data_IF_288158911763
#
_entry.id   IF_288158911763
#
_cell.length_a   1.000
_cell.length_b   1.000
_cell.length_c   1.000
_cell.angle_alpha   90.00
_cell.angle_beta   90.00
_cell.angle_gamma   90.00
#
_symmetry.space_group_name_H-M   'P 1'
#
loop_
_entity.id
_entity.type
_entity.pdbx_description
1 polymer ?
#
# COMPACT_ATOMS: atom_id res chain seq x y z
N UNK A 1 14.19 -9.04 -35.16
CA UNK A 1 13.30 -9.18 -34.15
C UNK A 1 14.76 -10.07 -32.95
N UNK A 2 15.02 -8.80 -32.35
CA UNK A 2 15.70 -9.51 -31.21
C UNK A 2 15.49 -9.98 -30.18
N UNK A 3 15.48 -10.72 -29.60
CA UNK A 3 15.63 -11.40 -28.01
C UNK A 3 16.34 -10.50 -27.16
N UNK A 4 15.10 -10.13 -26.16
CA UNK A 4 16.17 -9.22 -25.22
C UNK A 4 17.21 -9.96 -24.61
N UNK A 5 18.64 -9.63 -24.18
CA UNK A 5 19.71 -10.03 -23.85
C UNK A 5 19.22 -11.01 -22.13
N UNK A 6 19.50 -11.88 -22.11
CA UNK A 6 18.78 -12.48 -20.66
C UNK A 6 20.26 -11.40 -20.11
N UNK A 7 20.09 -11.16 -19.07
CA UNK A 7 21.01 -9.99 -18.11
C UNK A 7 21.84 -11.37 -17.33
N UNK A 8 22.97 -11.78 -17.99
CA UNK A 8 24.13 -12.22 -17.05
C UNK A 8 24.56 -11.94 -16.36
N UNK A 9 24.35 -12.14 -14.81
CA UNK A 9 24.58 -11.75 -13.21
C UNK A 9 26.33 -11.14 -13.26
N UNK A 10 27.04 -11.99 -13.89
CA UNK A 10 28.51 -11.70 -14.06
C UNK A 10 28.90 -10.37 -14.44
N UNK A 11 27.57 -9.64 -15.83
CA UNK A 11 27.66 -8.90 -16.08
C UNK A 11 27.01 -7.39 -15.76
N UNK A 12 26.29 -7.90 -14.86
CA UNK A 12 25.94 -7.03 -13.63
C UNK A 12 26.68 -6.52 -12.78
N UNK A 13 27.40 -7.57 -11.95
CA UNK A 13 28.34 -7.41 -10.88
C UNK A 13 29.84 -6.63 -11.68
N UNK A 14 29.98 -6.64 -12.90
CA UNK A 14 31.27 -5.81 -13.24
C UNK A 14 30.72 -4.45 -13.01
N UNK A 15 29.34 -4.09 -14.20
CA UNK A 15 28.69 -2.64 -14.30
C UNK A 15 28.87 -2.19 -12.81
N UNK A 16 27.98 -2.67 -11.89
CA UNK A 16 27.90 -2.08 -10.62
C UNK A 16 29.41 -1.56 -9.78
N UNK A 17 30.44 -2.86 -10.19
CA UNK A 17 31.94 -1.85 -9.82
C UNK A 17 32.55 -1.03 -9.84
N UNK A 18 32.00 -0.91 -11.98
CA UNK A 18 32.82 0.24 -12.68
C UNK A 18 31.52 1.44 -11.99
N UNK A 19 30.66 1.64 -11.93
CA UNK A 19 29.66 2.58 -11.59
C UNK A 19 30.10 3.02 -9.71
N UNK A 20 30.65 2.41 -8.87
CA UNK A 20 30.91 2.53 -7.64
C UNK A 20 32.49 2.78 -7.72
N UNK A 21 32.79 2.13 -8.33
CA UNK A 21 35.07 2.98 -8.74
C UNK A 21 34.37 4.41 -9.06
N UNK A 22 33.60 4.57 -10.45
CA UNK A 22 33.65 6.35 -10.99
C UNK A 22 33.45 7.17 -10.05
N UNK A 23 32.50 6.61 -8.94
CA UNK A 23 31.93 7.60 -7.48
C UNK A 23 33.00 8.07 -7.21
N UNK A 24 33.97 7.48 -6.57
CA UNK A 24 35.46 7.75 -6.00
C UNK A 24 34.91 8.35 -4.96
N UNK A 25 35.92 8.70 -3.79
CA UNK A 25 36.25 9.19 -2.39
C UNK A 25 35.22 10.85 -2.68
N UNK A 26 33.65 10.64 -2.12
CA UNK A 26 32.57 11.89 -2.53
C UNK A 26 33.34 13.16 -1.93
N UNK A 27 34.36 14.22 -2.29
CA UNK A 27 34.99 15.33 -1.68
C UNK A 27 33.83 16.01 -1.16
N UNK A 28 33.47 15.90 0.42
CA UNK A 28 32.55 16.48 0.86
C UNK A 28 32.86 15.71 2.29
N UNK A 29 33.28 14.66 2.93
CA UNK A 29 33.06 14.23 4.44
C UNK A 29 34.29 15.44 4.77
N UNK A 30 33.01 16.00 5.34
CA UNK A 30 33.76 17.15 7.15
C UNK A 30 33.77 16.43 7.80
N UNK A 31 34.93 16.07 8.71
CA UNK A 31 34.44 15.62 9.75
C UNK A 31 34.45 16.53 10.99
N UNK A 32 32.65 16.12 11.20
CA UNK A 32 31.98 16.96 12.35
C UNK A 32 32.55 16.30 13.62
N UNK A 33 33.26 17.59 14.48
CA UNK A 33 33.82 17.09 16.01
C UNK A 33 32.76 15.94 16.22
N UNK A 34 32.91 14.93 16.38
CA UNK A 34 31.99 13.75 17.30
C UNK A 34 31.92 13.88 18.97
N UNK A 35 31.37 15.15 19.40
CA UNK A 35 30.84 15.06 20.77
C UNK A 35 30.89 13.35 21.61
N UNK A 36 31.23 13.22 22.89
CA UNK A 36 31.28 11.84 23.43
C UNK A 36 29.60 11.32 23.79
N UNK A 37 28.49 11.49 22.28
CA UNK A 37 27.39 11.30 22.68
C UNK A 37 27.22 10.10 21.70
N UNK A 38 26.51 9.30 22.87
CA UNK A 38 26.09 7.91 22.02
C UNK A 38 25.19 8.21 20.40
N UNK A 39 26.16 7.64 19.91
CA UNK A 39 25.47 8.05 17.98
C UNK A 39 23.96 6.99 17.92
N UNK A 40 23.34 7.44 17.32
CA UNK A 40 21.67 7.02 16.86
C UNK A 40 21.98 5.67 17.30
N UNK A 41 22.64 4.32 17.21
CA UNK A 41 22.91 3.48 17.33
C UNK A 41 23.55 3.06 18.92
N UNK A 42 23.84 3.61 19.74
CA UNK A 42 24.38 3.51 20.95
C UNK A 42 23.07 3.63 21.90
N UNK A 43 22.11 3.18 21.59
CA UNK A 43 21.08 2.89 22.52
C UNK A 43 20.58 2.17 23.27
N UNK A 44 21.31 2.21 24.47
CA UNK A 44 21.36 1.25 25.90
C UNK A 44 20.00 0.64 25.92
N UNK A 45 19.17 -0.60 25.24
CA UNK A 45 18.03 -0.53 26.60
C UNK A 45 17.85 -0.56 27.65
N UNK A 46 17.51 -0.01 28.14
CA UNK A 46 16.98 -0.34 29.58
C UNK A 46 16.44 -1.46 29.69
N UNK A 47 16.94 -2.78 30.86
CA UNK A 47 16.32 -3.74 30.85
C UNK A 47 14.94 -3.33 31.45
N UNK A 48 14.36 -3.12 30.56
CA UNK A 48 12.88 -2.72 31.14
C UNK A 48 11.95 -3.80 30.79
N UNK A 49 12.23 -4.85 32.14
CA UNK A 49 11.19 -5.72 32.11
C UNK A 49 9.24 -5.31 31.83
N UNK A 50 9.03 -4.41 31.49
CA UNK A 50 8.21 -4.03 30.72
C UNK A 50 7.93 -4.37 29.42
N UNK A 51 7.54 -5.44 28.89
CA UNK A 51 7.21 -6.22 27.51
C UNK A 51 6.30 -4.59 27.36
N UNK A 52 6.55 -4.83 25.60
CA UNK A 52 5.47 -3.86 25.24
C UNK A 52 5.03 -4.58 24.76
N UNK A 53 3.45 -4.29 25.42
CA UNK A 53 1.79 -4.81 25.15
C UNK A 53 1.46 -3.51 24.26
N UNK A 54 0.79 -4.09 23.49
CA UNK A 54 0.00 -3.22 22.57
C UNK A 54 -1.19 -2.82 22.82
N UNK A 55 -1.87 -1.72 23.24
CA UNK A 55 -3.06 -1.62 23.22
C UNK A 55 -4.03 -2.27 22.83
N UNK A 56 -5.03 -2.99 22.77
CA UNK A 56 -6.03 -3.69 21.80
C UNK A 56 -6.52 -2.36 21.00
N UNK A 57 -6.33 -2.63 20.11
CA UNK A 57 -7.22 -1.53 19.14
C UNK A 57 -8.69 -1.99 18.96
N UNK A 58 -9.00 -0.32 18.86
CA UNK A 58 -10.50 0.09 18.82
C UNK A 58 -11.09 -0.96 17.62
N UNK A 59 -11.83 -2.08 17.71
CA UNK A 59 -12.31 -2.49 16.36
C UNK A 59 -13.51 -1.71 15.77
N UNK A 60 -13.53 -1.25 14.76
CA UNK A 60 -14.99 -0.08 14.19
C UNK A 60 -15.96 -1.35 14.42
N UNK A 61 -17.68 -1.27 14.84
CA UNK A 61 -18.60 -2.10 14.20
C UNK A 61 -18.78 -2.20 12.80
N UNK A 62 -19.19 -4.05 12.51
CA UNK A 62 -19.49 -3.77 11.09
C UNK A 62 -20.42 -3.25 10.55
N UNK A 63 -20.08 -2.82 9.33
CA UNK A 63 -20.51 -1.77 7.95
C UNK A 63 -21.30 -2.23 7.68
N UNK A 64 -22.46 -2.64 8.03
CA UNK A 64 -24.00 -3.35 6.68
C UNK A 64 -23.86 -2.63 5.89
N UNK A 65 -23.97 -1.12 5.67
CA UNK A 65 -24.06 -0.69 4.39
C UNK A 65 -22.98 -0.80 3.80
N UNK A 66 -21.81 -0.86 4.12
CA UNK A 66 -20.47 -1.34 3.35
C UNK A 66 -20.83 -2.83 2.45
N UNK A 67 -21.22 -3.75 3.54
CA UNK A 67 -21.27 -4.51 2.67
C UNK A 67 -22.17 -4.75 1.48
N UNK A 68 -23.65 -4.21 1.85
CA UNK A 68 -24.22 -3.88 0.72
C UNK A 68 -23.93 -3.29 -0.90
N UNK A 69 -23.07 -2.55 -0.11
CA UNK A 69 -22.55 -1.48 -1.44
C UNK A 69 -21.63 -2.43 -2.53
N UNK A 70 -20.73 -3.19 -1.44
CA UNK A 70 -19.57 -4.41 -2.33
C UNK A 70 -20.52 -5.27 -2.70
N UNK A 71 -21.85 -5.80 -2.55
CA UNK A 71 -22.53 -6.97 -2.84
C UNK A 71 -23.31 -6.40 -4.31
N UNK A 72 -23.76 -5.36 -3.79
CA UNK A 72 -24.19 -4.97 -4.92
C UNK A 72 -23.64 -4.14 -6.66
N UNK A 73 -21.94 -4.05 -5.65
CA UNK A 73 -21.12 -3.12 -6.99
C UNK A 73 -20.80 -4.91 -7.49
N UNK A 74 -20.25 -5.88 -7.05
CA UNK A 74 -19.31 -7.31 -7.39
C UNK A 74 -20.54 -7.59 -8.03
N UNK A 75 -21.80 -8.14 -7.60
CA UNK A 75 -23.11 -8.71 -7.62
C UNK A 75 -23.44 -8.22 -9.58
N UNK A 76 -23.64 -6.33 -9.42
CA UNK A 76 -24.09 -5.62 -10.45
C UNK A 76 -22.51 -6.22 -11.74
N UNK A 77 -21.21 -6.25 -11.53
CA UNK A 77 -20.39 -6.65 -12.16
C UNK A 77 -20.39 -7.87 -12.76
N UNK A 78 -20.31 -8.91 -12.08
CA UNK A 78 -20.72 -10.35 -12.68
C UNK A 78 -22.09 -10.13 -13.63
N UNK A 79 -23.22 -9.45 -13.01
CA UNK A 79 -24.44 -9.92 -13.86
C UNK A 79 -24.27 -9.04 -15.39
N UNK A 80 -23.42 -7.96 -15.35
CA UNK A 80 -22.81 -7.27 -16.49
C UNK A 80 -22.13 -8.43 -17.56
N UNK A 81 -21.27 -9.01 -16.98
CA UNK A 81 -20.35 -10.29 -17.44
C UNK A 81 -21.70 -11.25 -18.25
N UNK A 82 -22.23 -11.41 -16.96
CA UNK A 82 -23.41 -12.72 -17.45
C UNK A 82 -24.40 -12.30 -18.88
N UNK A 83 -24.68 -10.85 -18.56
CA UNK A 83 -25.38 -10.60 -19.72
C UNK A 83 -24.72 -10.57 -21.11
N UNK A 84 -23.30 -10.00 -20.97
CA UNK A 84 -22.91 -10.05 -21.98
C UNK A 84 -22.53 -11.13 -22.98
N UNK A 85 -22.01 -12.16 -22.23
CA UNK A 85 -21.36 -13.27 -22.82
C UNK A 85 -22.55 -14.51 -22.75
N UNK A 86 -23.31 -14.49 -22.29
CA UNK A 86 -24.68 -15.16 -22.09
C UNK A 86 -25.23 -15.02 -23.17
N UNK A 87 -25.47 -14.06 -24.24
CA UNK A 87 -26.71 -13.41 -25.07
C UNK A 87 -27.32 -13.03 -23.79
N UNK A 88 -27.74 -12.41 -22.87
CA UNK A 88 -29.41 -12.60 -22.41
C UNK A 88 -29.81 -11.03 -22.29
N UNK A 89 -30.79 -11.34 -22.01
CA UNK A 89 -31.87 -9.94 -22.21
C UNK A 89 -31.26 -8.34 -21.73
N UNK A 90 -31.65 -7.28 -22.71
CA UNK A 90 -30.64 -5.90 -22.17
C UNK A 90 -31.53 -5.40 -20.76
N UNK A 91 -32.61 -6.22 -20.38
CA UNK A 91 -33.03 -6.14 -19.16
C UNK A 91 -32.20 -6.62 -18.17
N UNK A 92 -31.33 -7.67 -18.40
CA UNK A 92 -30.75 -7.75 -17.02
C UNK A 92 -29.65 -7.10 -17.30
N UNK A 93 -28.63 -7.06 -18.26
CA UNK A 93 -27.74 -5.69 -18.29
C UNK A 93 -28.20 -4.72 -17.60
N UNK A 94 -29.41 -3.63 -18.04
CA UNK A 94 -30.06 -2.67 -16.84
C UNK A 94 -29.71 -2.60 -16.01
N UNK A 95 -30.22 -3.86 -15.16
CA UNK A 95 -29.91 -3.93 -13.45
C UNK A 95 -29.33 -4.23 -12.90
N UNK A 96 -28.45 -4.66 -14.06
CA UNK A 96 -26.97 -5.39 -13.11
C UNK A 96 -26.24 -3.91 -13.26
N UNK A 97 -25.91 -2.84 -14.33
CA UNK A 97 -25.45 -1.61 -14.04
C UNK A 97 -26.04 -0.36 -13.45
N UNK A 98 -27.37 -0.59 -13.19
CA UNK A 98 -28.01 -0.04 -11.96
C UNK A 98 -27.18 -0.37 -10.76
N UNK A 99 -28.14 -1.64 -10.57
CA UNK A 99 -26.98 -2.47 -9.52
C UNK A 99 -25.33 -1.86 -8.99
N UNK A 100 -24.74 -1.85 -10.12
CA UNK A 100 -23.34 -1.35 -9.99
C UNK A 100 -23.15 -0.12 -9.88
N UNK A 101 -23.53 0.65 -10.11
CA UNK A 101 -23.79 2.14 -10.04
C UNK A 101 -24.38 2.50 -8.67
N UNK A 102 -24.99 1.77 -8.02
CA UNK A 102 -26.03 2.28 -6.92
C UNK A 102 -25.33 1.46 -6.11
N UNK A 103 -24.06 0.25 -5.90
CA UNK A 103 -23.53 -0.17 -5.12
C UNK A 103 -22.09 1.08 -4.60
N UNK A 104 -21.71 1.18 -5.99
CA UNK A 104 -20.43 2.32 -6.28
C UNK A 104 -20.72 3.77 -5.11
N UNK A 105 -21.69 4.04 -5.30
CA UNK A 105 -22.80 5.58 -4.57
C UNK A 105 -22.57 4.81 -3.18
N UNK A 106 -23.39 4.40 -2.96
CA UNK A 106 -23.39 4.04 -1.13
C UNK A 106 -21.96 3.85 -0.84
N UNK A 107 -20.73 2.76 -1.63
CA UNK A 107 -19.45 3.05 -0.63
C UNK A 107 -18.64 4.44 -1.38
N UNK A 108 -18.85 5.43 -1.91
CA UNK A 108 -18.56 6.91 -2.21
C UNK A 108 -18.69 7.37 -1.41
N UNK A 109 -20.06 7.71 -0.91
CA UNK A 109 -21.08 8.54 0.17
C UNK A 109 -20.53 7.55 1.61
N UNK A 110 -19.87 6.60 1.49
CA UNK A 110 -19.11 6.10 3.24
C UNK A 110 -18.33 6.50 3.32
N UNK A 111 -17.53 6.87 2.36
CA UNK A 111 -15.73 7.01 2.75
C UNK A 111 -15.82 7.99 3.85
N UNK A 112 -15.04 7.80 4.79
CA UNK A 112 -14.62 8.76 6.36
C UNK A 112 -14.07 10.38 5.31
N UNK A 113 -14.30 11.14 5.48
CA UNK A 113 -14.27 12.91 4.97
C UNK A 113 -12.80 13.47 6.71
N UNK A 114 -12.88 12.89 7.38
CA UNK A 114 -11.71 13.68 8.39
C UNK A 114 -10.89 12.66 8.05
N UNK A 115 -9.59 13.22 7.67
CA UNK A 115 -8.29 13.50 7.77
C UNK A 115 -7.58 13.96 8.53
N UNK A 116 -6.87 13.34 9.80
CA UNK A 116 -6.32 14.32 10.82
C UNK A 116 -4.69 14.68 10.30
N UNK A 117 -4.09 15.37 9.77
CA UNK A 117 -2.47 15.62 8.97
C UNK A 117 -1.48 15.52 9.97
N UNK A 118 -2.01 15.78 11.55
CA UNK A 118 -1.46 15.56 13.00
C UNK A 118 -1.01 13.95 12.96
N UNK A 119 -1.89 12.97 12.44
CA UNK A 119 -2.10 11.72 13.14
C UNK A 119 -1.84 10.84 12.35
N UNK A 120 -0.08 10.43 11.81
CA UNK A 120 0.28 9.33 11.04
C UNK A 120 0.67 8.39 11.72
N UNK A 121 -0.31 8.09 12.57
CA UNK A 121 -0.40 6.38 12.63
C UNK A 121 0.04 5.82 13.63
N UNK A 122 0.95 6.47 14.42
CA UNK A 122 2.40 6.56 15.42
C UNK A 122 1.93 6.51 16.84
N UNK A 123 1.79 5.71 17.71
CA UNK A 123 1.79 5.83 18.97
C UNK A 123 2.71 5.71 20.08
N UNK A 124 3.05 6.55 20.62
CA UNK A 124 4.40 6.14 21.25
C UNK A 124 4.13 5.41 22.34
#
# INVERSE_FOLDING_TARGET
MSTPDELDPDDIDARWRDLTAELGDIAGHREVPRPPASGPRDYIAEDDDGAFEPPEPETEPFQLRAMFGWILLIGGIIGILVSAIGHASTALGVVSAVSAVSGLVVLATGLPTHHDPDDDGARV
#
